data_IF_769168876448
#
_entry.id   IF_769168876448
#
_cell.length_a   1.000
_cell.length_b   1.000
_cell.length_c   1.000
_cell.angle_alpha   90.00
_cell.angle_beta   90.00
_cell.angle_gamma   90.00
#
_symmetry.space_group_name_H-M   'P 1'
#
loop_
_entity.id
_entity.type
_entity.pdbx_description
1 polymer ?
#
# COMPACT_ATOMS: atom_id res chain seq x y z
N UNK A 1 -6.61 29.05 -15.02
CA UNK A 1 -6.85 27.94 -14.69
C UNK A 1 -8.44 27.53 -13.90
N UNK A 2 -9.23 27.63 -14.46
CA UNK A 2 -10.45 27.33 -13.80
C UNK A 2 -10.63 25.60 -13.12
N UNK A 3 -9.70 25.97 -11.38
CA UNK A 3 -9.84 25.00 -10.34
C UNK A 3 -10.99 25.00 -9.66
N UNK A 4 -12.07 23.52 -10.75
CA UNK A 4 -13.14 23.38 -10.36
C UNK A 4 -13.19 22.69 -8.62
N UNK A 5 -13.41 23.71 -7.73
CA UNK A 5 -13.75 23.88 -6.39
C UNK A 5 -15.17 23.30 -6.19
N UNK A 6 -15.49 23.07 -7.25
CA UNK A 6 -17.35 22.05 -7.21
C UNK A 6 -17.30 20.81 -7.14
N UNK A 7 -15.69 19.66 -7.39
CA UNK A 7 -15.85 18.29 -8.09
C UNK A 7 -15.72 17.81 -6.31
N UNK A 8 -15.13 18.34 -5.55
CA UNK A 8 -14.98 17.39 -4.35
C UNK A 8 -16.28 17.79 -3.41
N UNK A 9 -17.16 18.60 -3.77
CA UNK A 9 -18.55 18.98 -3.03
C UNK A 9 -19.56 18.40 -3.71
N UNK A 10 -19.40 18.33 -4.86
CA UNK A 10 -20.26 17.07 -5.96
C UNK A 10 -20.05 15.62 -5.42
N UNK A 11 -18.80 15.04 -5.31
CA UNK A 11 -18.82 13.71 -5.26
C UNK A 11 -19.23 13.34 -3.78
N UNK A 12 -19.02 14.38 -2.94
CA UNK A 12 -19.73 13.73 -1.71
C UNK A 12 -20.47 14.14 -1.49
N UNK A 13 -21.30 14.87 -2.27
CA UNK A 13 -23.07 15.17 -1.90
C UNK A 13 -23.60 14.02 -2.77
N UNK A 14 -22.65 13.53 -4.14
CA UNK A 14 -23.26 12.48 -4.34
C UNK A 14 -23.46 10.63 -3.83
N UNK A 15 -21.87 10.93 -3.20
CA UNK A 15 -21.79 9.68 -2.35
C UNK A 15 -22.64 9.53 -1.20
N UNK A 16 -22.72 10.95 -0.51
CA UNK A 16 -24.36 11.32 0.41
C UNK A 16 -25.72 10.89 0.51
N UNK A 17 -25.96 10.40 -0.90
CA UNK A 17 -27.26 9.81 -1.68
C UNK A 17 -27.26 8.44 -0.84
N UNK A 18 -26.52 7.55 -0.89
CA UNK A 18 -27.05 6.14 -0.61
C UNK A 18 -26.31 5.62 0.65
N UNK A 19 -27.12 5.13 1.21
CA UNK A 19 -26.92 4.55 3.21
C UNK A 19 -26.11 4.02 3.33
N UNK A 20 -25.70 3.20 2.30
CA UNK A 20 -24.46 1.56 2.22
C UNK A 20 -23.03 2.54 1.57
N UNK A 21 -23.09 3.95 1.30
CA UNK A 21 -21.45 4.12 0.72
C UNK A 21 -21.04 5.61 1.66
N UNK A 22 -22.26 5.95 2.40
CA UNK A 22 -22.24 7.42 3.35
C UNK A 22 -20.88 7.63 4.45
N UNK A 23 -20.55 7.94 4.42
CA UNK A 23 -18.97 8.80 5.25
C UNK A 23 -19.29 9.40 6.11
N UNK A 24 -18.46 9.51 7.66
CA UNK A 24 -18.58 10.96 8.21
C UNK A 24 -16.67 11.09 7.50
N UNK A 25 -16.69 12.36 7.76
CA UNK A 25 -15.75 13.11 7.33
C UNK A 25 -14.56 13.51 8.78
N UNK A 26 -13.52 13.13 8.48
CA UNK A 26 -12.89 13.90 9.87
C UNK A 26 -11.23 14.23 9.30
N UNK A 27 -11.57 15.60 9.65
CA UNK A 27 -10.18 17.01 9.50
C UNK A 27 -9.72 16.98 11.01
N UNK A 28 -8.31 16.59 10.54
CA UNK A 28 -7.26 16.57 12.04
C UNK A 28 -6.47 17.29 11.69
N UNK A 29 -6.03 18.91 11.91
CA UNK A 29 -4.69 19.54 11.90
C UNK A 29 -4.02 19.48 10.49
N UNK A 30 -3.52 18.11 9.83
CA UNK A 30 -3.11 18.08 8.76
C UNK A 30 -3.66 17.39 7.43
N UNK A 31 -4.67 16.04 7.83
CA UNK A 31 -4.99 15.17 7.34
C UNK A 31 -6.90 15.26 7.37
N UNK A 32 -6.86 14.99 6.15
CA UNK A 32 -8.15 14.98 5.72
C UNK A 32 -8.37 13.21 5.97
N UNK A 33 -10.15 12.53 6.23
CA UNK A 33 -9.88 11.12 6.02
C UNK A 33 -11.53 11.39 6.04
N UNK A 34 -11.80 10.13 5.40
CA UNK A 34 -13.54 9.57 4.97
C UNK A 34 -13.64 8.27 5.48
N UNK A 35 -14.48 7.96 6.41
CA UNK A 35 -14.61 6.49 7.06
C UNK A 35 -16.19 6.35 6.77
N UNK A 36 -16.51 5.03 5.96
CA UNK A 36 -17.90 4.83 6.15
C UNK A 36 -18.46 4.67 7.38
N UNK A 37 -19.67 4.98 7.21
CA UNK A 37 -20.98 5.01 8.65
C UNK A 37 -21.15 3.33 8.82
N UNK A 38 -21.28 2.61 7.59
CA UNK A 38 -21.68 1.21 8.18
C UNK A 38 -20.43 0.23 8.52
N UNK A 39 -18.97 0.47 7.73
CA UNK A 39 -18.23 -0.25 8.07
C UNK A 39 -16.70 0.58 8.55
N UNK A 40 -16.52 0.76 9.60
CA UNK A 40 -15.14 1.68 9.82
C UNK A 40 -13.98 1.31 9.24
N UNK A 41 -13.48 -0.02 8.56
CA UNK A 41 -12.40 -0.10 8.05
C UNK A 41 -12.13 0.06 6.27
N UNK A 42 -13.75 0.32 6.10
CA UNK A 42 -13.86 1.31 4.80
C UNK A 42 -13.34 2.82 5.16
N UNK A 43 -12.23 2.92 5.16
CA UNK A 43 -12.00 4.48 4.79
C UNK A 43 -10.70 5.09 3.69
N UNK A 44 -10.34 5.89 3.41
CA UNK A 44 -9.74 6.85 2.38
C UNK A 44 -9.08 7.98 3.48
N UNK A 45 -7.53 8.05 3.54
CA UNK A 45 -6.99 9.21 3.90
C UNK A 45 -5.87 10.21 3.14
N UNK A 46 -5.93 11.52 3.41
CA UNK A 46 -4.76 11.67 2.84
C UNK A 46 -3.92 12.83 3.78
N UNK A 47 -3.18 13.06 3.61
CA UNK A 47 -2.15 14.04 4.39
C UNK A 47 -1.53 15.45 3.35
N UNK A 48 -2.41 16.29 3.84
CA UNK A 48 -2.81 17.58 3.48
C UNK A 48 -1.48 18.96 3.83
N UNK A 49 -0.73 18.87 4.62
CA UNK A 49 0.12 19.20 4.90
C UNK A 49 -0.77 20.90 5.88
N UNK A 50 -1.64 20.66 6.04
CA UNK A 50 -2.59 21.23 6.62
C UNK A 50 -2.76 22.47 5.57
N UNK A 51 -3.01 22.39 4.42
CA UNK A 51 -3.50 22.32 3.08
C UNK A 51 -4.50 21.76 2.77
N UNK A 52 -6.06 22.44 3.12
CA UNK A 52 -7.44 21.52 2.81
C UNK A 52 -7.72 22.54 1.54
N UNK A 53 -7.06 21.99 -0.16
CA UNK A 53 -6.99 21.73 -0.76
C UNK A 53 -8.25 20.79 -1.24
N UNK A 54 -8.47 21.11 -2.46
CA UNK A 54 -9.58 20.38 -3.50
C UNK A 54 -8.55 19.04 -3.65
N UNK A 55 -7.27 19.41 -4.01
CA UNK A 55 -6.31 17.82 -4.70
C UNK A 55 -6.16 16.86 -3.28
N UNK A 56 -5.87 16.98 -2.00
CA UNK A 56 -5.98 16.76 -1.01
C UNK A 56 -7.34 15.66 -1.04
N UNK A 57 -8.59 16.52 -0.74
CA UNK A 57 -9.59 16.02 -0.36
C UNK A 57 -9.80 15.22 -1.10
N UNK A 58 -10.16 15.49 -3.04
CA UNK A 58 -10.05 14.19 -3.53
C UNK A 58 -9.17 13.06 -3.58
N UNK A 59 -7.86 12.92 -3.33
CA UNK A 59 -7.12 11.72 -2.85
C UNK A 59 -7.63 11.08 -1.98
N UNK A 60 -8.02 11.41 -0.78
CA UNK A 60 -8.30 11.16 0.08
C UNK A 60 -10.21 9.97 0.01
N UNK A 61 -10.91 11.12 -0.91
CA UNK A 61 -12.35 10.78 -1.43
C UNK A 61 -12.03 9.31 -2.33
N UNK A 62 -11.21 9.27 -3.27
CA UNK A 62 -10.67 8.76 -4.03
C UNK A 62 -10.37 7.11 -3.24
N UNK A 63 -9.33 7.16 -2.23
CA UNK A 63 -8.91 5.94 -1.76
C UNK A 63 -10.38 5.43 -1.06
N UNK A 64 -11.40 6.19 -0.60
CA UNK A 64 -12.28 5.87 0.19
C UNK A 64 -12.64 4.97 -0.69
N UNK A 65 -13.41 5.30 -2.06
CA UNK A 65 -13.79 4.97 -3.10
C UNK A 65 -13.55 3.43 -3.70
N UNK A 66 -11.96 3.85 -3.80
CA UNK A 66 -11.18 2.30 -4.34
C UNK A 66 -11.41 1.00 -3.36
N UNK A 67 -11.49 1.21 -1.83
CA UNK A 67 -11.63 0.64 -0.59
C UNK A 67 -13.11 0.39 -0.72
N UNK A 68 -14.19 1.20 -0.69
CA UNK A 68 -15.71 0.55 -0.97
C UNK A 68 -16.05 -0.06 -1.95
N UNK A 69 -15.58 0.05 -3.13
CA UNK A 69 -15.78 -1.04 -4.29
C UNK A 69 -14.96 -1.65 -4.26
N UNK A 70 -14.19 -2.53 -3.37
CA UNK A 70 -13.64 -3.89 -2.96
C UNK A 70 -14.49 -4.41 -1.98
N UNK A 71 -15.15 -3.94 -0.97
CA UNK A 71 -15.96 -4.51 -0.12
C UNK A 71 -17.39 -5.34 -1.14
N UNK A 72 -17.96 -5.08 -2.27
CA UNK A 72 -19.08 -5.53 -2.81
C UNK A 72 -18.75 -6.70 -3.92
N UNK A 73 -19.38 -7.31 -4.41
CA UNK A 73 -18.95 -8.33 -5.39
C UNK A 73 -20.01 -9.03 -6.39
N UNK A 74 -21.35 -7.87 -6.42
CA UNK A 74 -22.78 -8.03 -6.51
C UNK A 74 -22.75 -7.14 -8.59
N UNK A 75 -21.69 -8.39 -9.09
CA UNK A 75 -21.88 -8.32 -10.24
C UNK A 75 -21.77 -9.69 -11.11
N UNK A 76 -22.62 -9.70 -12.11
CA UNK A 76 -22.54 -10.70 -13.00
C UNK A 76 -21.25 -11.51 -13.80
N UNK A 77 -20.36 -10.66 -13.49
CA UNK A 77 -18.83 -11.49 -13.76
C UNK A 77 -17.82 -12.45 -12.54
N UNK A 78 -18.81 -12.05 -11.24
CA UNK A 78 -18.19 -12.89 -10.21
C UNK A 78 -19.30 -14.94 -10.48
N UNK A 79 -18.05 -15.66 -10.58
CA UNK A 79 -19.28 -16.95 -11.29
C UNK A 79 -18.24 -18.11 -9.65
N UNK A 80 -19.76 -18.41 -9.35
CA UNK A 80 -19.03 -19.59 -8.57
C UNK A 80 -18.94 -21.07 -8.84
N UNK A 81 -17.77 -21.74 -8.92
CA UNK A 81 -17.14 -22.72 -9.40
C UNK A 81 -17.60 -24.28 -8.65
N UNK A 82 -16.80 -25.32 -9.28
CA UNK A 82 -16.24 -26.58 -8.07
C UNK A 82 -14.75 -26.25 -8.59
N UNK A 83 -13.70 -26.36 -7.34
CA UNK A 83 -12.48 -25.63 -8.10
C UNK A 83 -11.73 -27.00 -8.37
N UNK A 84 -12.25 -27.96 -8.82
CA UNK A 84 -11.83 -29.48 -9.32
C UNK A 84 -12.29 -29.01 -10.87
N UNK A 85 -13.01 -28.54 -11.36
CA UNK A 85 -13.62 -28.75 -12.72
C UNK A 85 -13.50 -27.41 -13.71
N UNK A 86 -12.47 -26.86 -12.88
CA UNK A 86 -11.80 -25.47 -13.65
C UNK A 86 -10.49 -25.10 -13.67
N UNK A 87 -9.94 -24.45 -14.61
CA UNK A 87 -8.09 -23.68 -14.02
C UNK A 87 -8.43 -22.43 -13.92
N UNK A 88 -7.83 -22.24 -13.03
CA UNK A 88 -7.95 -21.17 -12.55
C UNK A 88 -6.32 -20.78 -11.98
N UNK A 89 -5.99 -19.46 -11.43
CA UNK A 89 -4.43 -19.25 -10.51
C UNK A 89 -4.84 -19.19 -9.49
N UNK A 90 -4.34 -19.79 -8.02
CA UNK A 90 -3.98 -19.99 -7.20
C UNK A 90 -3.51 -19.12 -6.62
N UNK A 91 -3.70 -18.80 -5.38
CA UNK A 91 -2.55 -17.67 -4.35
C UNK A 91 -1.03 -17.86 -4.46
N UNK A 92 -0.29 -18.85 -4.83
CA UNK A 92 0.73 -19.06 -5.04
C UNK A 92 0.65 -18.70 -6.48
N UNK A 93 0.45 -18.95 -7.49
CA UNK A 93 0.42 -18.48 -9.10
C UNK A 93 0.47 -17.08 -8.79
N UNK A 94 -0.63 -16.09 -7.83
CA UNK A 94 -0.54 -14.89 -7.36
C UNK A 94 0.33 -14.35 -6.20
N UNK A 95 1.57 -15.08 -6.44
CA UNK A 95 2.74 -14.37 -5.59
C UNK A 95 2.58 -13.90 -4.01
N UNK A 96 1.36 -14.82 -3.56
CA UNK A 96 1.99 -15.73 -2.03
C UNK A 96 2.63 -16.60 -1.99
N UNK A 97 3.54 -17.10 -2.83
CA UNK A 97 4.12 -18.50 -2.32
C UNK A 97 5.37 -18.08 -1.18
N UNK A 98 5.80 -17.03 -0.86
CA UNK A 98 6.83 -16.39 -0.31
C UNK A 98 6.60 -16.73 1.11
N UNK A 99 5.32 -16.58 1.56
CA UNK A 99 4.68 -16.84 2.70
C UNK A 99 4.72 -18.25 3.33
N UNK A 100 5.27 -19.30 3.13
CA UNK A 100 5.38 -20.78 2.75
C UNK A 100 3.55 -20.93 4.02
N UNK A 101 3.09 -20.64 3.25
CA UNK A 101 1.27 -20.50 3.96
C UNK A 101 0.48 -21.15 2.77
N UNK A 102 -0.42 -22.21 3.52
CA UNK A 102 -1.60 -22.64 2.14
C UNK A 102 -2.80 -22.05 2.89
N UNK A 103 -3.46 -21.84 1.32
CA UNK A 103 -5.06 -20.95 1.92
C UNK A 103 -5.52 -21.81 1.39
N UNK A 104 -6.60 -22.24 1.78
CA UNK A 104 -7.95 -23.21 2.09
C UNK A 104 -9.28 -23.07 1.35
N UNK A 105 -9.89 -23.84 1.07
CA UNK A 105 -11.34 -23.95 -0.06
C UNK A 105 -12.15 -24.92 0.64
N UNK A 106 -13.34 -24.28 0.33
CA UNK A 106 -14.66 -25.54 0.62
C UNK A 106 -14.98 -26.18 -0.67
N UNK A 107 -14.14 -26.55 -1.82
CA UNK A 107 -14.14 -27.52 -2.60
C UNK A 107 -15.29 -26.85 -3.59
N UNK A 108 -15.98 -25.71 -3.01
CA UNK A 108 -16.61 -24.49 -4.41
C UNK A 108 -16.15 -23.06 -4.27
N UNK A 109 -15.97 -22.37 -4.89
CA UNK A 109 -15.63 -20.69 -4.39
C UNK A 109 -15.72 -20.00 -5.40
N UNK A 110 -16.27 -18.91 -5.37
CA UNK A 110 -16.29 -17.74 -6.06
C UNK A 110 -14.67 -17.00 -7.13
N UNK A 111 -15.01 -16.90 -8.17
CA UNK A 111 -13.98 -16.70 -8.93
C UNK A 111 -14.52 -15.30 -10.11
N UNK A 112 -13.37 -14.34 -10.08
CA UNK A 112 -13.56 -13.33 -11.30
C UNK A 112 -12.52 -13.81 -12.11
N UNK A 113 -12.83 -12.89 -13.44
CA UNK A 113 -11.92 -12.93 -14.64
C UNK A 113 -11.02 -11.86 -14.60
N UNK A 114 -9.51 -12.11 -14.57
CA UNK A 114 -8.15 -11.48 -14.50
C UNK A 114 -7.60 -11.27 -16.35
N UNK A 115 -7.15 -10.13 -16.81
CA UNK A 115 -6.76 -9.78 -18.13
C UNK A 115 -5.68 -9.72 -17.65
N UNK A 116 -4.29 -10.71 -18.90
CA UNK A 116 -3.28 -10.46 -19.28
C UNK A 116 -2.98 -9.32 -20.13
N UNK A 117 -2.13 -8.39 -19.35
CA UNK A 117 -1.05 -7.26 -20.20
C UNK A 117 -0.52 -7.95 -21.59
N UNK A 118 0.15 -8.81 -21.26
CA UNK A 118 1.24 -9.49 -22.31
C UNK A 118 0.21 -10.58 -23.37
N UNK A 119 -0.66 -11.39 -23.04
CA UNK A 119 -1.11 -12.19 -23.56
C UNK A 119 -2.71 -11.75 -24.41
N UNK A 120 -2.89 -10.91 -23.56
CA UNK A 120 -4.72 -10.29 -23.77
C UNK A 120 -5.57 -11.79 -23.12
N UNK A 121 -5.02 -12.73 -23.03
CA UNK A 121 -5.77 -14.17 -22.54
C UNK A 121 -6.59 -13.30 -20.91
N UNK A 122 -7.78 -14.45 -20.81
CA UNK A 122 -8.46 -14.17 -19.56
C UNK A 122 -7.90 -15.46 -18.61
N UNK A 123 -7.95 -15.29 -17.64
CA UNK A 123 -7.74 -16.24 -16.54
C UNK A 123 -8.93 -15.80 -15.36
N UNK A 124 -9.29 -17.35 -14.75
CA UNK A 124 -9.85 -17.06 -13.38
C UNK A 124 -9.27 -16.82 -12.62
N UNK A 125 -9.36 -15.90 -11.00
CA UNK A 125 -8.55 -15.83 -10.17
C UNK A 125 -9.98 -15.98 -9.17
N UNK A 126 -9.56 -16.02 -7.66
CA UNK A 126 -10.31 -16.29 -6.60
C UNK A 126 -11.02 -14.64 -6.52
N UNK A 127 -12.12 -14.66 -5.87
CA UNK A 127 -13.01 -13.17 -5.83
C UNK A 127 -12.47 -12.12 -4.84
N UNK A 128 -12.30 -13.47 -3.78
CA UNK A 128 -11.15 -12.63 -2.38
C UNK A 128 -10.49 -12.04 -2.72
N UNK A 129 -9.53 -11.88 -3.93
CA UNK A 129 -8.12 -11.81 -4.23
C UNK A 129 -8.23 -10.19 -4.78
N UNK A 130 -9.54 -9.84 -5.59
CA UNK A 130 -10.48 -8.67 -6.28
C UNK A 130 -10.57 -7.93 -4.99
N UNK A 131 -11.69 -8.55 -4.33
CA UNK A 131 -12.25 -8.07 -3.22
C UNK A 131 -12.39 -8.27 -1.93
N UNK A 132 -11.38 -8.11 -1.90
CA UNK A 132 -10.62 -8.69 -0.48
C UNK A 132 -11.45 -8.01 0.56
N UNK A 133 -12.43 -7.04 1.01
CA UNK A 133 -12.90 -6.35 2.25
C UNK A 133 -14.87 -7.53 1.95
N UNK A 134 -14.82 -8.42 1.22
CA UNK A 134 -16.04 -9.30 1.27
C UNK A 134 -15.86 -10.73 1.79
N UNK A 135 -14.64 -11.04 2.40
CA UNK A 135 -14.28 -12.44 2.69
C UNK A 135 -14.70 -12.64 3.67
N UNK A 136 -15.78 -13.83 4.09
CA UNK A 136 -17.10 -14.01 5.16
C UNK A 136 -15.94 -15.36 5.73
N UNK A 137 -15.13 -15.52 5.11
CA UNK A 137 -13.89 -17.24 5.61
C UNK A 137 -15.00 -18.23 5.06
N UNK A 138 -15.90 -17.95 4.48
CA UNK A 138 -16.94 -19.70 3.96
C UNK A 138 -15.77 -20.17 2.51
N UNK A 139 -15.65 -19.58 2.21
CA UNK A 139 -15.49 -19.87 0.79
C UNK A 139 -13.51 -20.02 1.16
N UNK A 140 -12.86 -19.29 1.11
CA UNK A 140 -11.58 -19.38 1.40
C UNK A 140 -11.00 -18.70 2.77
N UNK A 141 -10.75 -20.00 3.20
CA UNK A 141 -10.24 -19.80 5.07
C UNK A 141 -8.83 -19.11 4.64
N UNK A 142 -8.35 -18.01 6.05
CA UNK A 142 -7.21 -18.17 6.45
C UNK A 142 -6.47 -16.68 5.70
N UNK A 143 -7.23 -16.46 4.14
CA UNK A 143 -6.94 -15.61 3.39
C UNK A 143 -7.50 -13.86 3.92
N UNK A 144 -7.26 -12.69 4.39
CA UNK A 144 -7.66 -11.82 5.03
C UNK A 144 -7.79 -10.87 4.07
N UNK A 145 -7.21 -11.10 3.29
CA UNK A 145 -7.30 -9.72 1.42
C UNK A 145 -6.43 -8.99 2.16
N UNK A 146 -5.54 -7.60 0.89
CA UNK A 146 -5.17 -6.48 0.83
C UNK A 146 -5.92 -5.87 -0.21
N UNK A 147 -5.29 -4.91 0.22
CA UNK A 147 -5.64 -3.72 -0.98
C UNK A 147 -4.03 -3.42 -2.04
N UNK A 148 -3.01 -4.42 -1.50
CA UNK A 148 -2.00 -4.10 -2.81
C UNK A 148 -2.24 -4.17 -4.03
N UNK A 149 -1.63 -3.22 -4.82
CA UNK A 149 -2.06 -2.70 -6.23
C UNK A 149 -3.67 -2.31 -6.59
N UNK A 150 -4.78 -2.40 -5.93
CA UNK A 150 -5.57 -1.80 -6.03
C UNK A 150 -5.23 -0.07 -6.39
N UNK A 151 -6.47 0.34 -7.72
CA UNK A 151 -5.91 2.02 -7.67
C UNK A 151 -7.63 2.28 -8.50
N UNK A 152 -7.93 3.33 -7.91
CA UNK A 152 -9.16 3.84 -8.88
C UNK A 152 -8.20 5.37 -9.67
N UNK A 153 -8.88 5.22 -11.26
CA UNK A 153 -7.94 5.85 -12.22
C UNK A 153 -9.56 6.64 -13.21
N UNK A 154 -8.69 7.64 -13.73
CA UNK A 154 -9.80 8.32 -15.17
C UNK A 154 -10.04 7.51 -15.65
N UNK A 155 -9.19 6.36 -16.06
CA UNK A 155 -9.50 5.31 -17.09
C UNK A 155 -8.91 4.02 -16.94
N UNK A 156 -9.00 2.30 -17.30
CA UNK A 156 -8.27 1.91 -16.82
C UNK A 156 -7.22 1.53 -16.99
N UNK A 157 -6.46 2.35 -17.79
CA UNK A 157 -4.87 2.45 -17.76
C UNK A 157 -4.50 2.75 -16.99
N UNK A 158 -4.90 4.51 -16.41
CA UNK A 158 -4.52 4.77 -15.56
C UNK A 158 -4.85 4.41 -14.12
N UNK A 159 -5.53 3.51 -13.32
CA UNK A 159 -5.55 2.63 -12.50
C UNK A 159 -5.05 1.71 -12.85
N UNK A 160 -4.32 0.98 -13.73
CA UNK A 160 -3.46 -0.34 -14.13
C UNK A 160 -2.33 0.33 -13.54
N UNK A 161 -1.55 1.54 -14.23
CA UNK A 161 -0.51 1.90 -13.85
C UNK A 161 0.31 2.44 -12.43
N UNK A 162 -1.22 2.78 -11.65
CA UNK A 162 -1.32 3.21 -10.43
C UNK A 162 -1.13 1.80 -9.40
N UNK A 163 -1.84 1.10 -9.77
CA UNK A 163 -2.27 0.02 -9.37
C UNK A 163 -0.42 -0.94 -9.38
N UNK A 164 0.11 -0.95 -10.45
CA UNK A 164 1.32 -1.66 -10.85
C UNK A 164 2.65 -1.14 -9.84
N UNK A 165 2.49 0.39 -10.20
CA UNK A 165 3.43 1.03 -9.12
C UNK A 165 3.29 0.43 -8.31
N UNK A 166 2.45 0.30 -7.26
CA UNK A 166 1.93 0.02 -5.73
C UNK A 166 2.49 -1.44 -5.48
N UNK A 167 2.01 -2.20 -6.79
CA UNK A 167 2.38 -3.49 -6.65
C UNK A 167 4.33 -3.95 -6.41
N UNK A 168 4.80 -3.55 -7.23
CA UNK A 168 6.34 -2.93 -8.01
C UNK A 168 6.81 -2.79 -6.37
N UNK A 169 6.35 -1.31 -5.94
CA UNK A 169 6.88 -1.09 -4.51
C UNK A 169 6.97 -2.40 -3.35
N UNK A 170 5.64 -2.54 -3.57
CA UNK A 170 5.61 -3.65 -2.38
C UNK A 170 6.57 -4.75 -2.58
N UNK A 171 6.36 -5.32 -4.04
CA UNK A 171 7.66 -6.94 -4.33
C UNK A 171 8.46 -6.68 -3.96
N UNK A 172 9.48 -5.14 -4.93
CA UNK A 172 10.68 -5.23 -3.85
C UNK A 172 11.36 -4.79 -2.74
N UNK A 173 10.12 -4.55 -1.89
CA UNK A 173 10.30 -4.59 -0.35
C UNK A 173 10.05 -5.51 0.40
N UNK A 174 9.31 -6.49 -0.32
CA UNK A 174 9.53 -7.89 0.49
C UNK A 174 10.35 -8.83 -0.01
N UNK A 175 11.19 -8.55 -1.21
CA UNK A 175 12.37 -9.19 -1.89
C UNK A 175 13.79 -8.43 -0.97
N UNK A 176 13.71 -7.56 -0.45
CA UNK A 176 14.51 -6.95 0.12
C UNK A 176 14.52 -7.56 2.09
N UNK A 177 13.30 -7.46 2.26
CA UNK A 177 12.86 -7.37 3.99
C UNK A 177 12.87 -9.18 4.18
N UNK A 178 12.28 -9.79 3.48
CA UNK A 178 11.77 -11.14 3.50
C UNK A 178 12.41 -12.09 3.31
N UNK A 179 13.30 -12.06 1.77
CA UNK A 179 13.61 -12.54 1.33
C UNK A 179 15.68 -12.73 0.76
N UNK A 180 15.55 -11.86 1.61
CA UNK A 180 17.37 -11.16 1.31
C UNK A 180 17.49 -11.05 0.20
N UNK A 181 16.81 -10.19 -0.57
CA UNK A 181 17.43 -9.90 -1.94
C UNK A 181 17.56 -8.57 -2.20
N UNK A 182 18.92 -8.23 -2.54
CA UNK A 182 18.99 -7.12 -2.69
C UNK A 182 20.11 -6.04 -1.46
N UNK A 183 19.81 -4.67 -1.49
CA UNK A 183 20.35 -4.33 -0.55
C UNK A 183 19.55 -2.51 -0.58
N UNK A 184 20.01 -2.40 0.50
CA UNK A 184 19.55 -0.57 0.15
C UNK A 184 20.35 0.48 0.33
N UNK A 185 20.04 1.37 -0.72
CA UNK A 185 21.06 2.18 -0.28
C UNK A 185 20.74 4.09 0.32
N UNK A 186 21.35 4.55 0.76
CA UNK A 186 21.31 5.72 1.47
C UNK A 186 20.57 6.96 0.41
N UNK A 187 19.81 7.50 0.22
CA UNK A 187 19.81 8.93 -0.52
C UNK A 187 20.73 10.01 -0.24
N UNK A 188 21.04 10.55 -0.49
CA UNK A 188 21.99 12.02 0.27
C UNK A 188 21.47 12.87 -0.52
N UNK A 189 21.01 13.28 -1.87
CA UNK A 189 21.19 14.30 -2.61
C UNK A 189 19.90 14.43 -2.74
N UNK A 190 19.41 15.55 -1.82
CA UNK A 190 17.86 16.09 -1.73
C UNK A 190 17.64 17.25 -1.99
N UNK A 191 17.01 17.58 -2.93
CA UNK A 191 16.71 18.55 -3.94
C UNK A 191 15.98 19.86 -2.59
N UNK A 192 16.53 21.44 -2.65
CA UNK A 192 16.04 22.03 -1.77
C UNK A 192 14.92 22.41 -1.67
N UNK A 193 13.65 21.99 -2.64
CA UNK A 193 12.35 21.95 -1.70
C UNK A 193 11.82 20.27 -0.59
N UNK A 194 12.35 19.05 -0.81
CA UNK A 194 12.45 18.57 0.05
C UNK A 194 12.95 18.95 0.88
N UNK A 195 14.23 18.80 1.26
CA UNK A 195 14.82 19.55 2.02
C UNK A 195 14.95 20.66 2.90
N UNK A 196 13.59 21.89 2.56
CA UNK A 196 12.81 22.40 3.71
C UNK A 196 11.56 22.21 3.94
N UNK A 197 10.93 21.00 3.65
CA UNK A 197 10.30 19.87 4.46
C UNK A 197 10.91 19.41 5.20
N UNK A 198 12.07 18.97 5.29
CA UNK A 198 12.85 18.05 6.42
C UNK A 198 12.52 18.87 7.79
N UNK A 199 13.17 20.05 7.35
CA UNK A 199 13.70 21.19 8.46
C UNK A 199 12.62 21.47 9.90
N UNK A 200 11.14 21.18 9.19
CA UNK A 200 9.97 20.79 10.47
C UNK A 200 10.45 19.75 11.47
N UNK A 201 11.05 18.08 10.55
CA UNK A 201 11.51 16.85 11.55
C UNK A 201 12.30 17.23 12.41
N UNK A 202 13.54 17.85 11.94
CA UNK A 202 15.02 18.31 12.54
C UNK A 202 14.53 18.87 13.83
N UNK A 203 13.62 19.82 13.15
CA UNK A 203 13.05 20.92 14.73
C UNK A 203 12.83 20.77 15.47
N UNK A 204 11.90 19.27 15.73
CA UNK A 204 10.97 18.55 16.22
C UNK A 204 11.70 16.78 17.00
N UNK A 205 12.96 17.49 16.52
CA UNK A 205 13.95 16.13 17.44
C UNK A 205 13.50 14.65 16.50
N UNK A 206 13.23 14.95 15.05
CA UNK A 206 12.96 13.80 14.03
C UNK A 206 14.27 13.96 12.95
N UNK A 207 14.55 13.05 12.97
CA UNK A 207 15.54 12.79 11.60
C UNK A 207 14.78 12.05 10.24
N UNK A 208 15.06 12.20 9.23
CA UNK A 208 14.22 11.57 8.10
C UNK A 208 15.63 11.68 7.46
N UNK A 209 15.63 9.83 6.85
CA UNK A 209 16.22 9.01 6.03
C UNK A 209 15.37 8.67 4.74
N UNK A 210 16.10 8.49 3.55
CA UNK A 210 15.84 8.03 2.47
C UNK A 210 16.88 6.87 1.80
N UNK A 211 15.70 5.69 1.51
CA UNK A 211 16.98 4.31 1.05
C UNK A 211 15.98 3.88 -0.44
N UNK A 212 16.82 4.20 -1.02
CA UNK A 212 16.13 3.42 -2.09
C UNK A 212 16.34 1.74 -1.72
N UNK A 213 15.20 0.72 -2.15
CA UNK A 213 15.38 -0.71 -2.31
C UNK A 213 16.47 -0.81 -3.69
N UNK A 214 17.59 -1.49 -3.40
CA UNK A 214 18.20 -1.43 -4.92
C UNK A 214 18.15 -3.14 -5.39
N UNK A 215 16.91 -4.06 -5.53
CA UNK A 215 16.51 -5.08 -6.34
C UNK A 215 15.55 -4.84 -7.53
N UNK A 216 15.87 -5.71 -8.05
CA UNK A 216 15.03 -5.90 -9.20
C UNK A 216 13.60 -5.48 -9.22
N UNK A 217 12.63 -4.95 -10.30
CA UNK A 217 12.98 -4.42 -11.68
C UNK A 217 14.19 -2.99 -11.32
N UNK A 218 15.10 -3.50 -11.98
CA UNK A 218 16.23 -1.75 -12.05
C UNK A 218 15.82 -0.52 -12.46
N UNK A 219 14.97 -0.43 -13.37
CA UNK A 219 14.33 0.62 -13.96
C UNK A 219 13.37 1.38 -13.35
N UNK A 220 12.44 0.66 -11.99
CA UNK A 220 11.41 1.16 -11.77
C UNK A 220 11.93 1.53 -10.30
N UNK A 221 12.02 2.98 -9.71
CA UNK A 221 12.54 2.84 -8.23
C UNK A 221 11.54 3.05 -7.10
N UNK A 222 11.86 2.26 -5.94
CA UNK A 222 11.25 2.54 -4.67
C UNK A 222 11.81 2.76 -3.75
N UNK A 223 11.57 3.15 -3.00
CA UNK A 223 12.09 4.14 -1.71
C UNK A 223 11.60 3.92 -0.40
N UNK A 224 12.40 3.70 0.22
CA UNK A 224 11.78 3.70 1.49
C UNK A 224 12.35 5.28 2.55
N UNK A 225 11.31 5.55 2.90
CA UNK A 225 11.13 6.67 3.76
C UNK A 225 11.08 6.28 5.31
N UNK A 226 11.91 6.93 6.13
CA UNK A 226 12.02 6.44 7.98
C UNK A 226 12.26 7.42 8.29
N UNK A 227 11.31 7.92 9.38
CA UNK A 227 11.38 8.69 10.22
C UNK A 227 11.63 8.22 11.35
N UNK A 228 12.33 9.03 11.92
CA UNK A 228 12.97 8.16 13.27
C UNK A 228 13.39 9.86 14.44
N UNK A 229 13.09 9.12 15.97
CA UNK A 229 12.98 10.51 16.42
C UNK A 229 14.55 9.96 17.30
N UNK A 230 15.04 11.31 17.74
CA UNK A 230 16.60 11.32 18.08
C UNK A 230 16.48 11.83 19.56
N UNK A 231 15.94 12.00 19.84
CA UNK A 231 15.09 12.30 21.07
C UNK A 231 14.36 10.92 21.83
N UNK A 232 14.66 10.41 22.80
CA UNK A 232 14.19 9.62 24.02
C UNK A 232 12.72 9.92 24.60
N UNK A 233 12.43 11.08 24.74
CA UNK A 233 11.33 12.11 24.98
C UNK A 233 9.97 12.49 24.18
N UNK A 234 10.64 12.27 22.96
CA UNK A 234 9.46 12.07 21.94
C UNK A 234 8.29 10.77 22.07
N UNK A 235 7.05 10.97 21.84
CA UNK A 235 6.09 9.88 21.94
C UNK A 235 6.05 9.34 21.24
N UNK A 236 6.87 8.67 20.38
CA UNK A 236 6.84 7.68 19.85
C UNK A 236 8.53 7.34 18.94
N UNK A 237 8.98 6.46 18.55
CA UNK A 237 10.65 6.23 18.15
C UNK A 237 10.61 6.31 16.87
N UNK A 238 9.64 5.67 15.87
CA UNK A 238 9.84 5.31 14.55
C UNK A 238 8.34 5.41 13.31
N UNK A 239 8.47 5.95 11.79
CA UNK A 239 7.18 5.24 11.39
C UNK A 239 8.09 5.29 10.11
N UNK A 240 7.49 4.82 9.10
CA UNK A 240 7.95 4.43 7.50
C UNK A 240 7.20 4.89 6.81
N UNK A 241 7.59 5.03 5.33
CA UNK A 241 6.33 5.41 4.11
C UNK A 241 7.12 4.33 3.22
N UNK A 242 6.52 3.88 1.74
CA UNK A 242 7.37 3.58 0.78
C UNK A 242 6.83 4.31 -0.04
N UNK A 243 7.53 4.44 -2.03
CA UNK A 243 6.99 5.17 -2.48
C UNK A 243 7.69 4.79 -3.75
N UNK A 244 6.90 4.41 -4.98
CA UNK A 244 7.71 3.95 -6.16
C UNK A 244 7.34 4.70 -7.33
N UNK A 245 8.58 5.14 -8.49
CA UNK A 245 8.17 5.98 -9.76
C UNK A 245 9.08 4.93 -10.66
N UNK A 246 8.96 6.10 -12.03
CA UNK A 246 10.01 5.71 -12.98
C UNK A 246 11.41 7.11 -12.69
N UNK A 247 11.43 7.66 -11.59
CA UNK A 247 12.65 8.48 -11.21
C UNK A 247 12.73 8.48 -9.79
N UNK A 248 13.73 8.50 -9.37
CA UNK A 248 14.40 8.56 -8.15
C UNK A 248 13.29 9.29 -6.75
N UNK A 249 13.39 10.93 -7.64
CA UNK A 249 13.15 12.43 -7.32
C UNK A 249 11.40 11.17 -7.19
N UNK A 250 10.72 10.88 -8.04
CA UNK A 250 8.94 10.54 -8.11
C UNK A 250 8.68 9.68 -6.98
N UNK A 251 9.66 8.64 -6.87
CA UNK A 251 9.34 7.38 -5.65
C UNK A 251 9.61 8.40 -4.26
N UNK A 252 11.05 9.30 -4.46
CA UNK A 252 11.16 9.66 -2.98
C UNK A 252 9.89 10.87 -2.25
N UNK A 253 9.02 11.38 -3.69
CA UNK A 253 7.96 12.00 -2.85
C UNK A 253 7.11 11.57 -2.61
N UNK A 254 7.35 10.49 -3.15
CA UNK A 254 6.04 9.76 -2.48
C UNK A 254 5.64 8.71 -1.55
N UNK A 255 7.24 8.34 -0.90
CA UNK A 255 7.44 7.80 0.03
C UNK A 255 7.33 8.96 1.48
N UNK A 256 7.96 10.26 1.02
CA UNK A 256 7.65 11.33 2.10
C UNK A 256 6.34 11.47 2.66
N UNK A 257 5.35 11.58 1.21
CA UNK A 257 4.19 12.00 1.76
C UNK A 257 3.61 10.95 2.66
N UNK A 258 3.68 9.63 2.11
CA UNK A 258 3.37 8.27 3.21
C UNK A 258 3.56 8.37 4.34
N UNK A 259 4.52 8.20 4.63
CA UNK A 259 5.75 8.86 6.18
C UNK A 259 5.36 9.96 6.96
N UNK A 260 5.09 10.92 6.27
CA UNK A 260 4.90 12.38 6.92
C UNK A 260 3.16 12.05 7.42
N UNK A 261 2.03 11.88 6.53
CA UNK A 261 0.92 11.40 6.95
C UNK A 261 0.58 10.24 8.27
N UNK A 262 1.65 9.48 8.09
CA UNK A 262 2.00 8.95 9.18
C UNK A 262 2.51 9.40 10.57
N UNK A 263 3.55 9.84 10.73
CA UNK A 263 4.11 11.03 11.19
C UNK A 263 3.28 12.03 12.16
N UNK A 264 2.06 12.84 11.11
CA UNK A 264 1.24 13.65 11.96
C UNK A 264 0.30 13.15 12.31
N UNK A 265 -0.23 11.48 12.12
CA UNK A 265 -1.56 10.58 12.54
C UNK A 265 -1.21 10.23 14.21
N UNK A 266 0.37 10.11 14.33
CA UNK A 266 0.77 9.45 15.59
C UNK A 266 1.40 10.29 16.63
N UNK A 267 1.87 11.44 16.12
CA UNK A 267 2.69 12.25 16.66
C UNK A 267 2.06 12.76 18.32
N UNK A 268 0.53 13.14 18.51
CA UNK A 268 0.20 13.45 19.79
C UNK A 268 -0.71 12.42 20.69
N UNK A 269 -0.21 11.35 20.04
CA UNK A 269 -0.35 9.90 20.58
C UNK A 269 0.39 9.81 22.15
N UNK A 270 -0.09 9.66 23.11
CA UNK A 270 0.69 9.34 24.63
C UNK A 270 1.42 8.00 24.10
N UNK A 271 3.06 8.37 24.83
CA UNK A 271 4.11 6.98 24.48
C UNK A 271 3.56 6.13 25.61
N UNK A 272 2.42 6.51 26.82
CA UNK A 272 2.16 5.42 27.40
C UNK A 272 1.32 4.53 27.16
N UNK A 273 0.25 4.75 26.04
CA UNK A 273 -0.11 3.89 25.05
C UNK A 273 0.30 2.62 24.34
N UNK A 274 1.28 2.75 24.10
CA UNK A 274 2.24 1.80 23.65
C UNK A 274 2.64 0.57 24.67
N UNK A 275 2.68 1.43 26.20
CA UNK A 275 3.30 0.33 26.89
C UNK A 275 1.70 -0.46 27.62
N UNK A 276 0.82 -0.33 27.72
CA UNK A 276 -0.70 -0.84 28.05
C UNK A 276 -0.85 -2.42 27.58
N UNK A 277 -0.91 -3.09 27.44
CA UNK A 277 -1.36 -4.30 26.54
C UNK A 277 -2.84 -4.11 27.51
N UNK A 278 -3.45 -3.24 26.66
CA UNK A 278 -5.38 -3.63 26.69
C UNK A 278 -5.43 -4.29 25.34
N UNK A 279 -5.69 -6.04 26.27
CA UNK A 279 -6.45 -6.79 25.72
C UNK A 279 -7.80 -6.83 24.75
N UNK A 280 -8.30 -5.38 25.21
CA UNK A 280 -9.39 -5.17 24.48
C UNK A 280 -9.21 -3.94 22.83
N UNK A 281 -8.38 -3.98 22.69
CA UNK A 281 -8.39 -2.85 21.96
C UNK A 281 -7.77 -3.05 20.17
N UNK A 282 -6.92 -4.11 20.61
CA UNK A 282 -6.47 -4.36 18.90
C UNK A 282 -6.87 -5.92 18.55
N UNK A 283 -6.84 -5.97 17.69
CA UNK A 283 -7.50 -7.42 16.91
C UNK A 283 -6.72 -7.46 15.67
N UNK A 284 -6.00 -6.16 15.17
CA UNK A 284 -5.86 -6.33 13.63
C UNK A 284 -4.22 -5.95 13.71
N UNK A 285 -3.43 -7.23 13.03
CA UNK A 285 -2.19 -7.67 12.84
C UNK A 285 -1.60 -6.15 12.45
N UNK A 286 -2.10 -5.20 11.70
CA UNK A 286 -1.47 -3.88 11.39
C UNK A 286 -1.39 -3.05 12.60
N UNK A 287 -2.31 -3.30 13.42
CA UNK A 287 -2.00 -2.14 14.38
C UNK A 287 -0.97 -2.68 15.21
N UNK A 288 -1.02 -4.17 15.28
CA UNK A 288 0.21 -4.17 16.16
C UNK A 288 1.40 -4.21 15.68
N UNK A 289 1.70 -4.40 14.63
CA UNK A 289 2.82 -4.09 13.81
C UNK A 289 3.44 -2.96 14.11
N UNK A 290 2.08 -2.08 13.50
CA UNK A 290 2.59 -0.38 13.98
C UNK A 290 3.37 -0.21 15.52
N UNK A 291 2.42 -0.60 16.36
CA UNK A 291 3.16 -0.47 17.58
C UNK A 291 4.57 -1.08 17.68
N UNK A 292 5.05 -1.95 17.37
CA UNK A 292 6.51 -2.68 16.94
C UNK A 292 7.77 -1.34 16.73
N UNK A 293 6.85 -0.61 15.69
CA UNK A 293 8.23 0.36 15.32
C UNK A 293 7.08 1.90 15.74
N UNK A 294 6.62 2.04 16.13
CA UNK A 294 6.19 3.31 17.35
C UNK A 294 6.93 3.14 18.25
N UNK A 295 7.75 1.77 18.94
CA UNK A 295 8.41 1.52 20.56
C UNK A 295 9.49 2.08 20.13
N UNK A 296 9.93 2.61 21.14
CA UNK A 296 11.93 2.59 21.11
C UNK A 296 12.34 0.79 21.35
N UNK A 297 11.76 -0.30 21.35
CA UNK A 297 12.16 -1.28 21.69
C UNK A 297 13.27 -1.93 20.48
N UNK A 298 12.23 -1.11 18.79
CA UNK A 298 13.18 -1.38 17.81
C UNK A 298 14.39 -0.82 17.78
N UNK A 299 14.39 0.39 18.31
CA UNK A 299 15.57 1.39 18.57
C UNK A 299 16.51 0.76 18.13
N UNK A 300 17.59 0.05 18.86
CA UNK A 300 18.91 -0.56 18.83
C UNK A 300 18.88 -1.22 17.30
N UNK A 301 17.68 -2.06 17.47
CA UNK A 301 17.68 -3.35 16.22
C UNK A 301 18.00 -2.65 14.98
N UNK A 302 16.98 -1.19 14.71
CA UNK A 302 16.58 -0.66 13.72
C UNK A 302 17.96 -0.06 13.01
N UNK A 303 18.23 1.47 14.38
CA UNK A 303 19.36 1.55 13.77
C UNK A 303 20.87 1.08 13.62
N UNK A 304 21.34 -0.06 13.41
CA UNK A 304 21.88 -1.23 13.36
C UNK A 304 21.80 -1.26 11.86
N UNK A 305 21.08 -1.93 11.92
CA UNK A 305 20.27 -2.24 10.10
C UNK A 305 20.98 -0.96 9.34
N UNK A 306 20.25 0.43 9.94
CA UNK A 306 20.42 1.75 9.36
C UNK A 306 21.48 1.80 9.28
N UNK A 307 22.59 2.02 10.18
CA UNK A 307 23.91 2.60 10.27
C UNK A 307 25.03 1.63 9.18
N UNK A 308 24.41 0.24 9.64
CA UNK A 308 25.47 -0.87 9.07
C UNK A 308 25.13 -0.39 7.37
N UNK A 309 23.99 0.31 6.55
CA UNK A 309 24.10 0.15 4.88
C UNK A 309 24.09 1.89 4.96
N UNK A 310 24.47 2.71 5.68
CA UNK A 310 24.97 4.20 5.58
C UNK A 310 26.19 4.10 5.09
N UNK A 311 26.87 3.37 5.74
CA UNK A 311 28.76 3.16 4.95
C UNK A 311 29.16 3.01 3.96
N UNK A 312 28.36 2.58 3.15
CA UNK A 312 28.91 1.77 1.98
C UNK A 312 28.21 2.41 0.53
N UNK A 313 27.42 2.60 0.02
CA UNK A 313 26.74 3.42 -1.13
C UNK A 313 25.84 4.27 -0.96
N UNK A 314 26.06 5.47 -1.90
CA UNK A 314 24.86 7.00 -2.14
C UNK A 314 24.37 5.88 -3.29
N UNK A 315 23.26 6.09 -3.10
CA UNK A 315 21.94 6.31 -4.88
C UNK A 315 21.81 7.21 -5.41
N UNK A 316 22.28 6.82 -6.79
CA UNK A 316 22.19 8.31 -7.51
C UNK A 316 21.08 7.72 -8.81
N UNK A 317 20.71 8.86 -9.00
CA UNK A 317 19.96 8.85 -10.51
C UNK A 317 20.40 8.27 -11.74
N UNK A 318 20.18 6.63 -11.96
CA UNK A 318 20.80 6.29 -13.09
C UNK A 318 20.24 6.84 -14.64
N UNK A 319 20.86 6.85 -15.77
CA UNK A 319 19.96 7.38 -16.85
C UNK A 319 18.53 6.89 -16.76
N UNK A 320 18.16 8.05 -17.58
CA UNK A 320 16.25 8.25 -17.86
C UNK A 320 16.58 6.65 -18.76
N UNK A 321 16.06 5.61 -18.79
CA UNK A 321 15.88 4.69 -20.04
C UNK A 321 14.28 4.79 -20.12
N UNK A 322 14.50 4.46 -21.92
CA UNK A 322 13.11 4.62 -22.65
C UNK A 322 12.81 3.19 -22.08
N UNK A 323 11.02 3.87 -22.73
CA UNK A 323 9.44 2.70 -22.79
C UNK A 323 8.30 3.10 -20.79
N UNK A 324 7.45 2.78 -21.49
CA UNK A 324 6.33 2.75 -20.33
C UNK A 324 6.60 1.95 -19.23
N UNK A 325 5.99 2.43 -17.50
CA UNK A 325 5.38 1.35 -17.49
C UNK A 325 5.77 0.35 -17.19
N UNK A 326 4.85 0.01 -18.10
CA UNK A 326 3.66 -2.02 -18.41
C UNK A 326 5.48 -2.42 -19.14
N UNK A 327 6.36 -1.61 -19.83
CA UNK A 327 7.16 -2.23 -20.58
C UNK A 327 8.02 -2.38 -19.89
N UNK A 328 8.53 -1.56 -19.08
CA UNK A 328 9.52 -1.97 -18.04
C UNK A 328 9.55 -3.37 -16.68
N UNK A 329 8.07 -3.32 -16.55
CA UNK A 329 7.79 -4.05 -15.91
C UNK A 329 7.81 -5.33 -16.63
N UNK A 330 7.04 -5.45 -17.68
CA UNK A 330 7.51 -6.88 -18.84
C UNK A 330 9.01 -7.51 -18.90
N UNK A 331 10.26 -6.72 -18.89
CA UNK A 331 11.08 -6.54 -18.68
C UNK A 331 11.68 -7.80 -17.78
N UNK A 332 10.79 -7.39 -16.49
CA UNK A 332 11.29 -8.53 -15.21
C UNK A 332 10.18 -9.85 -15.13
N UNK A 333 8.95 -9.09 -14.46
CA UNK A 333 7.71 -9.69 -14.60
C UNK A 333 7.09 -10.80 -15.56
N UNK A 334 7.13 -12.26 -15.31
CA UNK A 334 6.38 -12.87 -16.18
C UNK A 334 5.11 -12.78 -17.21
N UNK A 335 4.23 -11.94 -16.84
CA UNK A 335 3.38 -11.29 -17.08
C UNK A 335 2.48 -10.15 -16.07
N UNK A 336 1.47 -9.49 -16.46
CA UNK A 336 1.06 -8.47 -15.61
C UNK A 336 -0.42 -8.94 -16.04
N UNK A 337 -1.28 -9.21 -14.72
CA UNK A 337 -2.59 -9.11 -14.77
C UNK A 337 -3.24 -8.27 -14.00
N UNK A 338 -4.78 -7.36 -14.61
CA UNK A 338 -5.23 -6.67 -14.01
C UNK A 338 -6.65 -7.19 -13.90
N UNK A 339 -7.12 -7.39 -13.02
CA UNK A 339 -8.50 -7.40 -12.57
C UNK A 339 -9.31 -6.08 -12.41
N UNK A 340 -10.33 -6.13 -13.92
CA UNK A 340 -11.27 -4.61 -13.30
C UNK A 340 -12.68 -4.52 -12.06
N UNK A 341 -12.00 -3.72 -11.52
CA UNK A 341 -13.53 -3.61 -10.37
C UNK A 341 -14.76 -2.68 -10.74
N UNK A 342 -15.83 -3.57 -10.77
CA UNK A 342 -16.72 -3.12 -11.16
C UNK A 342 -17.80 -2.38 -10.08
N UNK A 343 -18.15 -2.05 -10.09
CA UNK A 343 -19.07 -0.67 -9.12
C UNK A 343 -19.83 0.65 -9.56
N UNK A 344 -21.56 0.62 -9.38
CA UNK A 344 -22.08 1.47 -10.13
C UNK A 344 -21.57 2.90 -9.71
N UNK A 345 -20.84 3.40 -8.58
CA UNK A 345 -19.97 4.47 -8.00
C UNK A 345 -19.09 4.26 -9.24
N UNK A 346 -18.48 3.82 -9.73
CA UNK A 346 -17.56 3.77 -10.72
C UNK A 346 -18.31 4.53 -11.74
N UNK A 347 -18.97 3.33 -12.61
CA UNK A 347 -19.93 3.66 -13.51
C UNK A 347 -20.31 5.53 -13.73
N UNK A 348 -21.16 5.59 -12.72
CA UNK A 348 -21.89 7.30 -12.81
C UNK A 348 -21.14 8.02 -11.67
N UNK A 349 -19.89 7.88 -11.88
CA UNK A 349 -18.79 9.17 -11.84
C UNK A 349 -17.89 9.07 -13.06
N UNK A 350 -18.15 8.23 -14.08
CA UNK A 350 -16.89 7.59 -15.01
C UNK A 350 -15.77 7.74 -14.72
N UNK A 351 -15.35 6.53 -13.51
CA UNK A 351 -14.14 6.05 -13.00
C UNK A 351 -14.52 4.82 -13.32
N UNK A 352 -12.32 4.20 -12.93
CA UNK A 352 -11.84 3.09 -13.57
C UNK A 352 -11.81 2.67 -12.20
N UNK A 353 -11.63 1.41 -12.07
CA UNK A 353 -10.74 1.23 -11.01
C UNK A 353 -10.00 -0.47 -11.34
N UNK A 354 -8.99 -0.84 -10.79
CA UNK A 354 -8.31 -2.69 -11.13
C UNK A 354 -7.56 -3.00 -10.09
N UNK A 355 -7.57 -4.27 -9.44
CA UNK A 355 -6.39 -5.26 -8.91
C UNK A 355 -5.40 -5.57 -9.56
N UNK A 356 -4.39 -4.62 -9.57
CA UNK A 356 -2.81 -5.13 -10.51
C UNK A 356 -2.43 -6.11 -9.84
N UNK A 357 -1.78 -7.06 -10.55
CA UNK A 357 -0.75 -8.48 -9.74
C UNK A 357 0.47 -8.29 -10.80
N UNK A 358 1.69 -8.89 -10.91
CA UNK A 358 2.54 -9.30 -11.64
C UNK A 358 2.81 -10.44 -10.98
N UNK A 359 2.95 -11.63 -12.31
CA UNK A 359 3.25 -13.17 -11.87
C UNK A 359 4.66 -13.00 -12.19
N UNK A 360 5.48 -13.49 -10.83
CA UNK A 360 6.49 -13.98 -10.87
C UNK A 360 6.98 -12.68 -9.42
N UNK A 361 6.32 -11.98 -9.38
CA UNK A 361 6.12 -11.21 -7.96
C UNK A 361 6.20 -11.75 -6.53
N UNK A 362 6.20 -10.79 -5.59
CA UNK A 362 5.65 -11.18 -4.31
C UNK A 362 3.91 -9.92 -4.23
N UNK A 363 3.13 -10.73 -3.09
CA UNK A 363 2.45 -9.88 -3.48
C UNK A 363 2.36 -9.37 -1.55
N UNK A 364 1.95 -8.18 -1.02
CA UNK A 364 2.26 -8.48 -0.05
C UNK A 364 1.26 -8.97 1.06
N UNK A 365 1.54 -9.59 2.13
CA UNK A 365 0.56 -9.90 3.40
C UNK A 365 1.54 -10.38 4.40
N UNK A 366 0.61 -9.98 5.74
CA UNK A 366 1.37 -9.18 6.56
C UNK A 366 1.44 -10.88 7.95
N UNK A 367 0.55 -11.87 7.30
CA UNK A 367 0.31 -12.82 8.15
C UNK A 367 1.33 -14.02 7.45
N UNK A 368 2.62 -13.74 7.96
CA UNK A 368 3.38 -14.84 6.87
C UNK A 368 3.92 -16.15 8.05
N UNK A 369 4.41 -17.29 7.34
CA UNK A 369 5.01 -18.27 8.61
C UNK A 369 6.41 -17.37 9.37
N UNK A 370 6.32 -18.20 10.67
CA UNK A 370 6.99 -18.15 11.29
C UNK A 370 8.56 -18.43 10.84
N UNK A 371 8.85 -19.52 9.89
CA UNK A 371 10.52 -19.79 9.18
C UNK A 371 10.44 -17.98 8.32
N UNK A 372 9.94 -17.89 7.92
CA UNK A 372 10.04 -16.60 6.60
C UNK A 372 9.98 -15.42 7.23
N UNK A 373 9.46 -14.93 9.29
CA UNK A 373 9.54 -14.23 10.12
C UNK A 373 11.58 -14.37 10.59
N UNK A 374 11.56 -15.44 10.94
CA UNK A 374 13.34 -15.58 11.31
C UNK A 374 14.12 -15.18 10.16
N UNK A 375 13.65 -15.22 8.42
CA UNK A 375 14.68 -14.82 7.71
C UNK A 375 14.54 -13.58 7.57
N UNK A 376 13.75 -12.70 7.83
CA UNK A 376 13.78 -11.38 7.92
C UNK A 376 14.63 -10.63 8.02
N UNK A 377 14.86 -9.04 7.76
CA UNK A 377 16.12 -8.46 7.81
C UNK A 377 16.60 -8.73 9.12
N UNK A 378 15.38 -7.99 10.43
CA UNK A 378 15.35 -7.87 12.00
C UNK A 378 14.73 -9.27 12.57
N UNK A 379 14.85 -10.23 11.92
CA UNK A 379 14.06 -11.74 12.60
C UNK A 379 12.33 -11.25 13.11
N UNK A 380 11.69 -10.22 12.35
CA UNK A 380 10.54 -9.45 12.46
C UNK A 380 9.36 -9.21 11.48
N UNK A 381 8.43 -8.83 11.89
CA UNK A 381 7.77 -8.04 10.37
C UNK A 381 8.46 -6.78 9.92
N UNK A 382 7.76 -6.63 9.23
CA UNK A 382 8.21 -5.47 8.47
C UNK A 382 7.50 -4.11 8.45
N UNK A 383 8.57 -2.88 8.54
CA UNK A 383 8.26 -1.68 9.46
C UNK A 383 6.81 -1.30 8.78
N UNK A 384 6.08 -1.37 6.79
CA UNK A 384 5.13 -0.92 6.18
C UNK A 384 3.92 -2.03 6.89
N UNK A 385 3.85 -2.56 7.91
CA UNK A 385 2.34 -3.52 8.59
C UNK A 385 1.80 -2.63 9.40
#
# INVERSE_FOLDING_TARGET
MNKDFTEPIWLKRYLMKEEDWQFHEVRHSKNVGFINRKNNNISGHHFSFGRFDYNNELKAIYEYMERYTCSETKYEDTKLYRTNEIRYLDFNDLGFKWLKKDFSYSGRAEFVEAKSLKTGLTHLVPTVFAYYLKNDFKQWKNFEGNSNGNAVGLSIEDAIERGLLEFIERDKFIRYWYLSDGNILKIVDIDPVMENRLKYFRQNEYQVDFFMINNKPENIYSVWCLIRSTNIKNSFFSVSGLGAGLSLKCAMESAFVEVAGMYFSQKDIKRDVFKREDEKLVKNILNENLKVYLSYDVMEILNNLIDSTAGIQTAKNAEEEEGTLKERALRYYKDILYIPIRHRILDDLGLHAAKVTCLGGNNMYFNCSEEVLRGAKLGIICPLA
#
